data_IF_430174298585
#
_entry.id   IF_430174298585
#
_cell.length_a   1.000
_cell.length_b   1.000
_cell.length_c   1.000
_cell.angle_alpha   90.00
_cell.angle_beta   90.00
_cell.angle_gamma   90.00
#
_symmetry.space_group_name_H-M   'P 1'
#
loop_
_entity.id
_entity.type
_entity.pdbx_description
1 polymer ?
#
# COMPACT_ATOMS: atom_id res chain seq x y z
N UNK A 1 -71.77 -7.72 -9.75
CA UNK A 1 -70.67 -8.33 -10.74
C UNK A 1 -69.24 -7.02 -10.33
N UNK A 2 -68.42 -7.88 -9.55
CA UNK A 2 -67.27 -6.91 -9.20
C UNK A 2 -65.54 -7.09 -9.36
N UNK A 3 -65.42 -6.33 -10.64
CA UNK A 3 -63.90 -6.09 -10.82
C UNK A 3 -63.09 -5.57 -10.12
N UNK A 4 -62.50 -6.33 -9.45
CA UNK A 4 -60.99 -6.07 -8.73
C UNK A 4 -60.04 -5.76 -9.68
N UNK A 5 -59.75 -4.69 -9.57
CA UNK A 5 -58.72 -3.93 -10.18
C UNK A 5 -57.40 -4.54 -9.76
N UNK A 6 -56.34 -5.31 -10.40
CA UNK A 6 -54.87 -5.80 -9.29
C UNK A 6 -54.06 -4.50 -10.35
N UNK A 7 -53.83 -3.93 -9.52
CA UNK A 7 -52.75 -3.01 -9.52
C UNK A 7 -51.25 -3.09 -9.70
N UNK A 8 -50.86 -3.53 -10.71
CA UNK A 8 -49.25 -4.04 -10.90
C UNK A 8 -48.71 -3.05 -10.63
N UNK A 9 -47.71 -2.91 -9.32
CA UNK A 9 -46.36 -2.19 -8.73
C UNK A 9 -45.53 -2.39 -10.06
N UNK A 10 -44.76 -2.18 -10.74
CA UNK A 10 -43.35 -2.52 -11.07
C UNK A 10 -42.34 -1.15 -10.15
N UNK A 11 -41.33 -2.45 -9.79
CA UNK A 11 -40.59 -2.33 -8.97
C UNK A 11 -39.30 -1.91 -9.59
N UNK A 12 -39.37 -0.31 -10.22
CA UNK A 12 -37.45 0.11 -10.90
C UNK A 12 -36.53 -0.37 -9.88
N UNK A 13 -35.88 -1.74 -9.82
CA UNK A 13 -34.99 -1.51 -9.45
C UNK A 13 -33.80 -0.96 -10.08
N UNK A 14 -33.00 0.21 -8.90
CA UNK A 14 -31.75 0.80 -9.57
C UNK A 14 -30.71 -0.11 -9.17
N UNK A 15 -30.27 -0.82 -10.80
CA UNK A 15 -28.99 -1.66 -10.16
C UNK A 15 -28.25 -0.50 -10.26
N UNK A 16 -27.19 -0.59 -9.10
CA UNK A 16 -26.06 0.30 -9.24
C UNK A 16 -24.71 -0.72 -9.79
N UNK A 17 -24.68 -0.19 -11.00
CA UNK A 17 -23.46 -0.58 -11.59
C UNK A 17 -22.05 0.37 -10.90
N UNK A 18 -21.43 -0.25 -9.80
CA UNK A 18 -19.99 -0.13 -9.55
C UNK A 18 -19.14 0.10 -10.95
N UNK A 19 -18.58 1.05 -11.07
CA UNK A 19 -17.62 1.02 -11.81
C UNK A 19 -16.57 0.05 -12.32
N UNK A 20 -15.40 -0.54 -13.26
CA UNK A 20 -14.26 -1.26 -12.85
C UNK A 20 -13.76 -0.41 -12.17
N UNK A 21 -13.37 -1.11 -10.64
CA UNK A 21 -12.20 0.13 -9.98
C UNK A 21 -10.57 -0.02 -10.99
N UNK A 22 -10.32 0.46 -10.90
CA UNK A 22 -8.31 0.72 -11.86
C UNK A 22 -7.53 -0.42 -10.92
N UNK A 23 -7.35 -0.99 -11.49
CA UNK A 23 -6.04 -1.56 -11.03
C UNK A 23 -4.76 -1.15 -10.93
N UNK A 24 -3.98 -1.17 -9.86
CA UNK A 24 -2.81 -0.65 -9.43
C UNK A 24 -1.73 -0.93 -10.55
N UNK A 25 -0.80 0.42 -11.22
CA UNK A 25 0.32 -0.06 -12.10
C UNK A 25 1.28 -0.14 -12.12
N UNK A 26 1.71 -1.92 -11.95
CA UNK A 26 3.07 -1.91 -11.89
C UNK A 26 4.20 -0.94 -11.82
N UNK A 27 3.94 -0.91 -13.87
CA UNK A 27 4.96 0.08 -14.10
C UNK A 27 4.96 1.60 -13.74
N UNK A 28 4.21 1.85 -13.18
CA UNK A 28 3.93 3.49 -13.13
C UNK A 28 4.49 3.19 -11.54
N UNK A 29 4.19 2.22 -10.85
CA UNK A 29 4.49 2.13 -9.91
C UNK A 29 6.53 1.80 -9.37
N UNK A 30 7.03 1.13 -10.11
CA UNK A 30 8.72 1.43 -10.94
C UNK A 30 9.18 2.84 -10.85
N UNK A 31 8.32 3.51 -11.84
CA UNK A 31 8.83 4.74 -12.18
C UNK A 31 8.81 5.55 -10.58
N UNK A 32 7.89 5.47 -9.78
CA UNK A 32 7.76 5.95 -8.77
C UNK A 32 8.89 5.33 -7.80
N UNK A 33 8.78 4.80 -7.42
CA UNK A 33 9.76 3.76 -6.52
C UNK A 33 11.61 4.11 -7.00
N UNK A 34 11.99 5.34 -8.11
CA UNK A 34 12.71 5.89 -8.25
C UNK A 34 13.29 6.67 -7.07
N UNK A 35 12.20 7.44 -6.42
CA UNK A 35 12.49 8.50 -5.36
C UNK A 35 13.04 7.64 -3.88
N UNK A 36 12.84 6.33 -4.30
CA UNK A 36 12.78 5.35 -2.92
C UNK A 36 14.28 4.62 -2.73
N UNK A 37 14.83 4.42 -4.28
CA UNK A 37 15.96 3.56 -4.81
C UNK A 37 16.89 5.13 -4.67
N UNK A 38 16.80 5.75 -4.07
CA UNK A 38 18.14 6.67 -3.28
C UNK A 38 18.68 6.54 -2.26
N UNK A 39 18.01 5.80 -1.12
CA UNK A 39 17.81 4.98 -0.13
C UNK A 39 18.11 3.17 0.72
N UNK A 40 17.12 2.79 -0.68
CA UNK A 40 16.56 1.56 -0.96
C UNK A 40 17.15 0.40 -2.18
N UNK A 41 17.59 -0.60 -1.71
CA UNK A 41 17.84 -1.51 -3.36
C UNK A 41 16.47 -2.23 -3.39
N UNK A 42 16.57 -2.97 -4.46
CA UNK A 42 15.91 -4.64 -4.74
C UNK A 42 16.24 -5.39 -4.66
N UNK A 43 17.46 -5.77 -3.81
CA UNK A 43 18.66 -6.70 -3.82
C UNK A 43 18.64 -7.61 -2.60
N UNK A 44 18.29 -9.02 -2.65
CA UNK A 44 18.36 -9.52 -1.46
C UNK A 44 19.61 -9.49 -1.02
N UNK A 45 19.79 -9.20 0.52
CA UNK A 45 20.40 -8.59 1.48
C UNK A 45 21.80 -7.81 1.26
N UNK A 46 21.06 -6.72 0.19
CA UNK A 46 21.80 -5.53 0.30
C UNK A 46 21.28 -4.48 0.61
N UNK A 47 21.65 -3.70 1.47
CA UNK A 47 21.29 -2.66 2.57
C UNK A 47 21.69 -1.61 1.67
N UNK A 48 21.04 -0.22 2.03
CA UNK A 48 21.75 1.22 1.89
C UNK A 48 21.36 1.60 2.90
N UNK A 49 20.99 3.15 3.22
CA UNK A 49 21.14 4.08 4.01
C UNK A 49 19.66 3.08 4.65
N UNK A 50 18.46 2.84 3.84
CA UNK A 50 17.24 2.05 4.39
C UNK A 50 17.70 0.92 4.32
N UNK A 51 16.95 -0.46 4.24
CA UNK A 51 17.13 -1.63 4.18
C UNK A 51 16.48 -2.21 2.86
N UNK A 52 16.84 -3.19 2.61
CA UNK A 52 16.81 -3.75 1.18
C UNK A 52 14.99 -3.91 1.14
N UNK A 53 14.50 -3.76 -0.14
CA UNK A 53 12.95 -4.04 -0.15
C UNK A 53 12.94 -5.19 -0.51
N UNK A 54 13.90 -6.10 -1.15
CA UNK A 54 13.38 -7.56 -1.41
C UNK A 54 12.37 -7.96 -0.63
N UNK A 55 11.60 -8.52 -1.05
CA UNK A 55 10.78 -9.43 -0.05
C UNK A 55 10.07 -8.87 0.93
N UNK A 56 10.01 -7.09 0.66
CA UNK A 56 9.17 -6.50 1.53
C UNK A 56 8.03 -6.64 2.13
N UNK A 57 6.88 -6.79 0.69
CA UNK A 57 5.58 -7.75 0.84
C UNK A 57 5.23 -8.60 1.82
N UNK A 58 4.50 -9.00 3.15
CA UNK A 58 4.92 -9.61 4.00
C UNK A 58 6.14 -10.11 4.33
N UNK A 59 6.42 -9.15 4.72
CA UNK A 59 7.52 -9.23 5.44
C UNK A 59 7.52 -8.41 7.39
N UNK A 60 8.04 -9.39 8.37
CA UNK A 60 7.82 -8.51 9.54
C UNK A 60 8.28 -7.30 9.44
N UNK A 61 8.24 -6.25 10.13
CA UNK A 61 8.93 -5.13 10.87
C UNK A 61 9.99 -4.95 11.55
N UNK A 62 11.12 -4.48 11.23
CA UNK A 62 12.25 -4.72 11.70
C UNK A 62 13.04 -5.68 11.69
N UNK A 63 12.48 -7.08 10.85
CA UNK A 63 13.07 -8.22 10.80
C UNK A 63 14.70 -8.51 9.83
N UNK A 64 15.34 -7.62 9.37
CA UNK A 64 16.02 -7.48 8.55
C UNK A 64 17.66 -7.98 9.43
N UNK A 65 17.98 -8.98 9.52
CA UNK A 65 19.56 -9.07 10.60
C UNK A 65 20.62 -8.11 9.49
N UNK A 66 21.45 -7.86 10.83
CA UNK A 66 22.31 -6.19 10.20
C UNK A 66 21.99 -4.68 9.88
N UNK A 67 20.59 -4.65 9.68
CA UNK A 67 20.18 -3.34 9.61
C UNK A 67 19.36 -2.50 11.28
N UNK A 68 20.28 -1.30 11.22
CA UNK A 68 19.78 -1.18 13.01
C UNK A 68 18.44 0.04 12.68
N UNK A 69 17.53 -0.15 13.12
CA UNK A 69 16.32 0.31 12.60
C UNK A 69 16.06 1.24 13.98
N UNK A 70 14.81 2.23 13.61
CA UNK A 70 15.19 3.22 14.45
C UNK A 70 14.13 2.06 16.20
N UNK A 71 13.95 3.32 17.02
CA UNK A 71 12.98 2.25 18.32
C UNK A 71 11.74 2.47 17.81
N UNK A 72 11.58 3.43 17.15
CA UNK A 72 10.13 3.74 17.06
C UNK A 72 9.87 2.24 16.03
N UNK A 73 10.28 1.98 14.64
CA UNK A 73 10.35 1.01 14.35
C UNK A 73 10.55 -0.43 14.76
N UNK A 74 11.26 -0.90 15.86
CA UNK A 74 11.65 -1.89 16.44
C UNK A 74 10.05 -1.70 17.31
N UNK A 75 9.71 -0.84 17.55
CA UNK A 75 8.23 -0.83 18.26
C UNK A 75 6.98 -1.10 17.83
N UNK A 76 6.81 -0.54 16.52
CA UNK A 76 6.04 -1.13 15.16
C UNK A 76 5.81 -2.54 15.11
N UNK A 77 5.10 -3.53 16.28
CA UNK A 77 5.09 -4.48 15.82
C UNK A 77 4.21 -5.05 14.61
N UNK A 78 4.55 -5.30 13.58
CA UNK A 78 2.97 -5.24 12.27
C UNK A 78 3.82 -5.62 11.44
N UNK A 79 3.18 -6.51 10.62
CA UNK A 79 3.66 -7.39 8.86
C UNK A 79 3.31 -6.70 7.76
N UNK A 80 4.06 -5.88 6.72
CA UNK A 80 3.82 -5.32 5.94
C UNK A 80 2.91 -5.53 4.77
N UNK A 81 2.07 -6.08 5.36
CA UNK A 81 1.18 -5.97 3.94
C UNK A 81 0.61 -4.61 3.41
N UNK A 82 -0.44 -4.92 2.41
CA UNK A 82 -0.42 -3.59 1.72
C UNK A 82 -1.47 -2.52 2.85
N UNK A 83 -2.46 -2.80 3.72
CA UNK A 83 -2.94 -2.17 4.30
C UNK A 83 -1.67 -1.11 5.26
N UNK A 84 -0.89 -2.17 5.96
CA UNK A 84 -0.19 -1.11 6.65
C UNK A 84 1.34 -0.49 5.80
N UNK A 85 1.58 -1.30 4.28
CA UNK A 85 2.66 0.17 3.51
C UNK A 85 1.61 1.00 3.28
N UNK A 86 0.58 0.69 2.70
CA UNK A 86 -0.54 2.45 2.47
C UNK A 86 -0.80 3.26 3.45
N UNK A 87 -0.45 3.09 4.68
CA UNK A 87 -0.76 3.75 6.02
C UNK A 87 0.66 4.32 6.18
N UNK A 88 1.65 3.31 6.14
CA UNK A 88 2.67 4.41 6.07
C UNK A 88 3.58 4.98 5.00
N UNK A 89 3.85 4.72 4.17
CA UNK A 89 3.88 5.24 3.13
C UNK A 89 2.93 6.55 2.43
N UNK A 90 1.29 6.82 3.03
CA UNK A 90 1.17 8.50 3.38
C UNK A 90 1.59 9.28 4.40
N UNK A 91 2.38 8.62 5.19
CA UNK A 91 2.79 9.59 6.15
C UNK A 91 3.62 8.79 7.58
N UNK A 92 4.93 8.49 7.03
CA UNK A 92 5.79 7.92 7.63
C UNK A 92 6.05 8.42 9.13
N UNK A 93 5.97 9.83 9.06
CA UNK A 93 6.51 9.44 10.65
C UNK A 93 4.96 10.46 11.55
N UNK A 94 3.73 10.35 10.80
CA UNK A 94 2.93 9.85 12.05
C UNK A 94 2.34 8.47 12.35
N UNK A 95 2.86 7.57 11.02
CA UNK A 95 2.72 6.46 11.79
C UNK A 95 3.66 5.44 12.47
N UNK A 96 4.86 6.13 12.32
CA UNK A 96 6.43 5.83 13.27
C UNK A 96 6.77 6.58 13.73
N UNK A 97 5.99 7.19 14.89
CA UNK A 97 6.97 8.75 15.53
C UNK A 97 8.86 8.27 15.32
N UNK A 98 9.37 9.00 15.42
CA UNK A 98 10.98 8.52 15.73
C UNK A 98 11.66 8.14 14.36
N UNK A 99 10.69 7.37 13.32
CA UNK A 99 11.37 6.79 12.27
C UNK A 99 12.56 6.89 11.40
N UNK A 100 13.58 6.32 11.20
CA UNK A 100 15.00 7.64 10.50
C UNK A 100 14.29 7.70 9.05
N UNK A 101 13.84 7.22 8.33
CA UNK A 101 13.16 6.99 7.17
C UNK A 101 12.88 8.75 7.17
N UNK A 102 13.64 9.61 6.09
CA UNK A 102 13.45 11.17 5.74
C UNK A 102 12.78 11.03 4.56
N UNK A 103 11.53 11.14 5.30
CA UNK A 103 10.67 10.67 3.48
C UNK A 103 9.11 11.65 3.83
N UNK A 104 9.01 12.41 3.08
CA UNK A 104 7.12 13.09 3.58
C UNK A 104 6.07 12.34 3.50
N UNK A 105 6.28 11.15 2.68
CA UNK A 105 4.88 10.64 2.15
C UNK A 105 4.98 10.84 0.48
N UNK A 106 3.78 9.49 0.33
CA UNK A 106 2.79 9.71 -1.16
C UNK A 106 1.75 10.02 -0.54
N UNK A 107 0.99 11.40 -1.31
CA UNK A 107 0.06 12.27 -0.81
C UNK A 107 -1.36 11.47 -1.67
N UNK A 108 -0.97 11.29 -2.84
CA UNK A 108 -1.71 10.39 -4.18
C UNK A 108 -1.97 8.84 -4.10
N UNK A 109 -3.03 8.59 -3.21
CA UNK A 109 -3.54 7.04 -3.03
C UNK A 109 -3.41 6.07 -4.49
N UNK A 110 -3.81 6.41 -5.34
CA UNK A 110 -2.93 6.00 -6.38
C UNK A 110 -1.90 6.02 -6.76
N UNK A 111 -0.95 6.47 -6.23
CA UNK A 111 0.59 6.79 -6.30
C UNK A 111 0.78 5.38 -5.53
N UNK A 112 0.28 5.62 -4.36
CA UNK A 112 0.59 4.42 -3.51
C UNK A 112 0.47 3.34 -3.96
N UNK A 113 -0.75 2.78 -4.18
CA UNK A 113 -1.04 1.98 -4.56
C UNK A 113 -0.09 1.18 -5.86
N UNK A 114 0.12 1.89 -6.66
CA UNK A 114 1.27 1.71 -7.74
C UNK A 114 2.72 1.42 -7.04
N UNK A 115 3.04 2.24 -6.39
CA UNK A 115 3.94 1.81 -5.44
C UNK A 115 4.04 0.54 -4.91
N UNK A 116 2.89 0.26 -4.21
CA UNK A 116 2.88 -1.16 -3.23
C UNK A 116 2.41 -2.05 -4.32
N UNK A 117 1.89 -1.96 -5.82
CA UNK A 117 1.83 -2.93 -6.56
C UNK A 117 3.57 -3.54 -6.90
N UNK A 118 4.20 -2.33 -7.47
CA UNK A 118 5.83 -2.66 -7.58
C UNK A 118 6.32 -3.23 -6.46
N UNK A 119 6.33 -3.09 -5.53
CA UNK A 119 6.92 -3.63 -4.38
C UNK A 119 6.57 -4.77 -4.36
N UNK A 120 5.53 -5.49 -4.36
CA UNK A 120 4.78 -6.73 -4.84
C UNK A 120 5.67 -7.99 -5.21
N UNK A 121 5.87 -7.13 -6.62
CA UNK A 121 7.09 -7.80 -7.43
C UNK A 121 8.11 -8.50 -6.99
N UNK A 122 8.71 -8.05 -6.05
CA UNK A 122 10.22 -7.85 -5.17
C UNK A 122 10.11 -9.21 -4.53
N UNK A 123 10.40 -10.28 -5.10
CA UNK A 123 10.45 -11.79 -4.32
C UNK A 123 11.17 -12.55 -5.17
#
# INVERSE_FOLDING_TARGET
MRFSSLTLVLGIHLALTAGPAMAADVEAGKTAFKKCALCHTTEAGKNKIGPSLFGIVGRKSASLDGFNYSEGMKKFDHTWDEATLDEYLADPRATIPGTKMIFPGIKDKAERDDVIAYLETLK
#
